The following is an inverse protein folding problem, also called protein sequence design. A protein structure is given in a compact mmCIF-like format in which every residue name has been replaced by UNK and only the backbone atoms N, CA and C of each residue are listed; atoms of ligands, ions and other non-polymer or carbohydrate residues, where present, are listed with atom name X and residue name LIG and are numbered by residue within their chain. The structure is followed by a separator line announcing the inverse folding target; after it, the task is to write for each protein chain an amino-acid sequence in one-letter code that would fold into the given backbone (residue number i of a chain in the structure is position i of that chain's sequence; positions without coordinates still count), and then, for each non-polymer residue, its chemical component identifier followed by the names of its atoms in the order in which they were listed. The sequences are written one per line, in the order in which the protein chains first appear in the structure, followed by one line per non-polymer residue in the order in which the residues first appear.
data_IF_835860210376
#
_entry.id   IF_835860210376
#
_cell.length_a   1.000
_cell.length_b   1.000
_cell.length_c   1.000
_cell.angle_alpha   90.00
_cell.angle_beta   90.00
_cell.angle_gamma   90.00
#
_symmetry.space_group_name_H-M   'P 1'
#
loop_
_entity.id
_entity.type
_entity.pdbx_description
1 polymer ?
#
# COMPACT_ATOMS: atom_id res chain seq x y z
N UNK A 1 -1.69 -4.40 -1.80
CA UNK A 1 -2.18 -4.88 -2.24
C UNK A 1 -3.56 -5.32 -2.39
N UNK A 2 -4.54 -4.84 -2.97
CA UNK A 2 -5.86 -5.17 -2.84
C UNK A 2 -6.68 -6.13 -4.24
N UNK A 3 -6.14 -7.26 -4.33
CA UNK A 3 -6.87 -8.74 -5.14
C UNK A 3 -7.45 -9.50 -4.50
N UNK A 4 -7.03 -9.91 -3.35
CA UNK A 4 -7.76 -10.70 -2.55
C UNK A 4 -9.99 -10.99 -2.19
N UNK A 5 -9.86 -9.48 -2.00
CA UNK A 5 -10.97 -9.02 -1.69
C UNK A 5 -11.67 -8.33 -2.49
N UNK A 6 -11.47 -7.51 -3.57
CA UNK A 6 -11.58 -6.69 -4.55
C UNK A 6 -13.15 -6.63 -4.78
N UNK A 7 -13.95 -7.77 -5.31
CA UNK A 7 -14.88 -8.53 -6.01
C UNK A 7 -16.39 -7.61 -4.86
N UNK A 8 -16.03 -8.66 -3.97
CA UNK A 8 -16.94 -8.28 -2.67
C UNK A 8 -16.77 -6.64 -2.29
N UNK A 9 -15.70 -6.12 -2.23
CA UNK A 9 -15.79 -4.88 -1.79
C UNK A 9 -16.14 -3.62 -2.16
N UNK A 10 -15.87 -3.95 -3.43
CA UNK A 10 -16.39 -3.01 -4.37
C UNK A 10 -17.86 -2.73 -4.39
N UNK A 11 -18.51 -3.91 -4.42
CA UNK A 11 -19.72 -3.92 -4.69
C UNK A 11 -20.43 -3.91 -2.95
N UNK A 12 -20.30 -3.41 -2.35
CA UNK A 12 -20.15 -3.18 -0.71
C UNK A 12 -20.53 -1.51 -0.42
N UNK A 13 -21.63 -1.17 -1.22
CA UNK A 13 -21.69 0.52 -1.23
C UNK A 13 -21.96 0.53 0.66
N UNK A 14 -22.79 -0.11 0.83
CA UNK A 14 -22.88 0.35 2.71
C UNK A 14 -21.89 0.17 3.46
N UNK A 15 -20.84 -0.59 2.79
CA UNK A 15 -19.60 -0.81 3.89
C UNK A 15 -18.73 0.38 3.78
N UNK A 16 -18.58 0.50 2.36
CA UNK A 16 -17.58 1.82 2.08
C UNK A 16 -18.10 3.23 2.48
N UNK A 17 -19.34 2.92 2.52
CA UNK A 17 -19.94 4.48 3.20
C UNK A 17 -19.96 4.56 4.43
N UNK A 18 -20.02 3.79 5.16
CA UNK A 18 -19.79 3.48 6.77
C UNK A 18 -18.08 4.04 7.46
N UNK A 19 -17.22 3.16 6.46
CA UNK A 19 -16.07 3.45 7.56
C UNK A 19 -15.14 4.90 6.76
N UNK A 20 -14.10 4.92 7.31
CA UNK A 20 -12.99 6.07 6.63
C UNK A 20 -11.98 5.47 5.42
N UNK A 21 -12.46 5.24 4.55
CA UNK A 21 -11.64 4.62 3.35
C UNK A 21 -9.87 5.40 2.90
N UNK A 22 -8.88 4.58 3.16
CA UNK A 22 -7.66 5.17 3.15
C UNK A 22 -7.00 4.08 2.39
N UNK A 23 -5.99 4.65 1.68
CA UNK A 23 -5.46 4.67 0.19
C UNK A 23 -3.50 4.18 0.41
N UNK A 24 -2.76 3.03 0.52
CA UNK A 24 -1.57 3.52 1.27
C UNK A 24 -0.82 3.15 -0.45
N UNK A 25 -0.19 3.91 -0.87
CA UNK A 25 0.22 3.81 -2.34
C UNK A 25 1.73 3.69 -2.08
N UNK A 26 2.50 3.02 -2.92
CA UNK A 26 4.26 2.87 -2.95
C UNK A 26 4.37 2.90 -4.87
N UNK A 27 5.86 3.69 -5.01
CA UNK A 27 6.57 3.18 -6.37
C UNK A 27 6.04 2.22 -6.57
N UNK A 28 5.52 2.03 -8.05
CA UNK A 28 4.97 0.56 -8.63
C UNK A 28 6.33 -0.35 -8.95
N UNK A 29 7.60 0.48 -8.87
CA UNK A 29 8.98 -0.35 -9.62
C UNK A 29 9.38 -1.25 -8.37
N UNK A 30 9.29 -0.27 -7.72
CA UNK A 30 9.91 -1.12 -5.77
C UNK A 30 8.80 -2.57 -5.63
N UNK A 31 7.54 -1.70 -5.68
CA UNK A 31 5.83 -2.83 -5.57
C UNK A 31 6.64 -3.91 -6.52
N UNK A 32 6.71 -4.03 -7.70
CA UNK A 32 6.72 -4.51 -8.65
C UNK A 32 7.54 -5.88 -8.62
N UNK A 33 8.73 -5.25 -7.97
CA UNK A 33 10.03 -5.35 -8.11
C UNK A 33 10.20 -6.81 -6.69
N UNK A 34 9.85 -6.28 -5.65
CA UNK A 34 9.22 -6.68 -4.28
C UNK A 34 8.41 -7.98 -4.37
N UNK A 35 7.73 -7.82 -5.19
CA UNK A 35 6.72 -9.45 -5.42
C UNK A 35 6.86 -10.16 -5.98
N UNK A 36 7.56 -9.55 -7.51
CA UNK A 36 8.09 -10.80 -8.22
C UNK A 36 9.08 -11.12 -7.40
N UNK A 37 9.61 -10.77 -6.66
CA UNK A 37 10.90 -11.65 -5.90
C UNK A 37 10.18 -12.57 -4.86
N UNK A 38 9.45 -12.70 -4.31
CA UNK A 38 8.60 -13.13 -3.26
C UNK A 38 7.60 -14.22 -3.85
N UNK A 39 6.71 -13.44 -5.13
CA UNK A 39 5.94 -14.16 -5.86
C UNK A 39 6.41 -14.10 -7.43
N UNK A 40 7.11 -15.13 -8.09
CA UNK A 40 7.70 -15.11 -9.30
C UNK A 40 6.66 -15.23 -10.44
N UNK A 41 5.32 -15.95 -9.46
CA UNK A 41 4.20 -16.62 -10.83
C UNK A 41 2.98 -15.23 -10.72
N UNK A 42 3.48 -14.26 -9.72
CA UNK A 42 2.39 -13.12 -9.88
C UNK A 42 2.15 -12.73 -11.18
N UNK A 43 0.50 -12.76 -10.67
CA UNK A 43 -0.16 -12.20 -12.54
C UNK A 43 -0.60 -10.45 -12.48
N UNK A 44 -0.49 -10.36 -13.32
CA UNK A 44 -0.72 -8.80 -14.06
C UNK A 44 -1.79 -7.72 -12.76
N UNK A 45 -3.19 -8.88 -12.72
CA UNK A 45 -3.88 -8.60 -11.56
C UNK A 45 -3.73 -8.44 -10.05
N UNK A 46 -2.18 -9.16 -9.46
CA UNK A 46 -2.26 -9.11 -8.31
C UNK A 46 -1.47 -8.10 -8.15
N UNK A 47 -0.85 -7.17 -8.71
CA UNK A 47 -0.09 -5.94 -8.89
C UNK A 47 -1.19 -5.15 -8.18
N UNK A 48 -2.45 -4.87 -8.71
CA UNK A 48 -3.69 -4.43 -8.07
C UNK A 48 -3.70 -2.73 -7.99
N UNK A 49 -3.08 -2.08 -8.32
CA UNK A 49 -3.11 -0.66 -8.77
C UNK A 49 -4.40 -0.26 -9.44
N UNK A 50 -4.71 -1.37 -10.89
CA UNK A 50 -5.56 -0.85 -11.28
C UNK A 50 -6.99 -0.76 -10.52
N UNK A 51 -7.20 -1.89 -9.61
CA UNK A 51 -8.05 -2.47 -8.67
C UNK A 51 -8.44 -1.71 -7.43
N UNK A 52 -7.12 -0.81 -6.82
CA UNK A 52 -7.20 -0.06 -6.16
C UNK A 52 -7.82 1.44 -6.41
N UNK A 53 -7.58 2.14 -7.57
CA UNK A 53 -7.83 2.84 -8.53
C UNK A 53 -9.34 2.97 -8.70
N UNK A 54 -9.51 1.70 -8.78
CA UNK A 54 -11.03 1.54 -9.02
C UNK A 54 -12.05 1.70 -7.13
N UNK A 55 -11.23 1.16 -6.68
CA UNK A 55 -11.94 1.13 -5.10
C UNK A 55 -11.91 2.46 -4.71
N UNK A 56 -10.99 3.66 -5.18
CA UNK A 56 -10.86 4.58 -4.59
C UNK A 56 -12.15 5.66 -5.65
N UNK A 57 -12.30 5.28 -6.71
CA UNK A 57 -13.18 6.01 -7.34
C UNK A 57 -14.69 5.56 -6.99
N UNK A 58 -15.03 4.05 -6.49
CA UNK A 58 -16.21 3.70 -6.45
C UNK A 58 -16.57 4.74 -5.19
N UNK A 59 -15.82 4.89 -4.05
CA UNK A 59 -16.10 5.29 -2.76
C UNK A 59 -15.66 7.13 -3.14
N UNK A 60 -15.09 7.52 -4.28
CA UNK A 60 -15.04 8.93 -4.31
C UNK A 60 -17.24 9.47 -4.96
N UNK A 61 -17.62 8.14 -5.88
CA UNK A 61 -18.94 8.57 -6.69
C UNK A 61 -19.66 8.08 -5.50
N UNK A 62 -19.69 7.22 -4.31
CA UNK A 62 -20.61 6.87 -3.57
C UNK A 62 -20.65 8.09 -2.33
N UNK A 63 -19.60 8.78 -2.01
CA UNK A 63 -19.47 9.70 -0.78
C UNK A 63 -19.14 10.83 -1.39
N UNK A 64 -19.11 11.44 -2.32
CA UNK A 64 -18.70 12.69 -2.68
C UNK A 64 -17.22 13.36 -2.17
N UNK A 65 -16.80 12.68 -0.85
CA UNK A 65 -15.70 12.72 -0.09
C UNK A 65 -14.19 12.21 -1.22
N UNK A 66 -12.86 12.93 -1.28
CA UNK A 66 -11.74 12.39 -1.62
C UNK A 66 -11.28 11.30 -0.13
N UNK A 67 -11.28 9.78 -0.59
CA UNK A 67 -10.21 9.01 0.96
C UNK A 67 -8.61 9.88 0.51
N UNK A 68 -8.16 9.34 1.86
CA UNK A 68 -7.15 9.96 2.06
C UNK A 68 -5.79 9.07 1.27
N UNK A 69 -5.14 9.38 1.10
CA UNK A 69 -3.77 8.83 0.18
C UNK A 69 -2.39 9.09 0.89
N UNK A 70 -1.85 8.05 1.37
CA UNK A 70 -0.96 8.09 1.70
C UNK A 70 0.29 7.64 0.92
N UNK A 71 1.25 8.05 0.57
CA UNK A 71 2.25 7.45 -0.10
C UNK A 71 3.29 6.95 0.99
N UNK A 72 3.48 5.36 1.09
CA UNK A 72 4.63 4.93 1.76
C UNK A 72 5.79 5.49 1.67
N UNK A 73 6.16 5.87 0.50
CA UNK A 73 7.78 6.52 0.69
C UNK A 73 7.94 7.70 1.85
N UNK A 74 6.91 8.86 1.96
CA UNK A 74 6.85 9.79 2.60
C UNK A 74 6.59 8.94 4.21
N UNK A 75 6.05 8.21 4.22
CA UNK A 75 5.53 7.48 5.54
C UNK A 75 6.97 6.68 6.21
N UNK A 76 7.77 6.10 5.44
CA UNK A 76 9.04 5.86 5.29
C UNK A 76 9.92 6.83 5.81
N UNK A 77 10.30 8.05 5.14
CA UNK A 77 10.89 8.71 5.60
C UNK A 77 10.47 10.36 5.94
N UNK A 78 9.17 10.37 6.55
CA UNK A 78 8.76 11.22 7.84
C UNK A 78 7.65 10.48 8.93
N UNK A 79 7.94 9.02 9.11
CA UNK A 79 6.59 8.45 9.76
C UNK A 79 6.09 8.88 11.12
N UNK A 80 6.44 9.77 11.76
CA UNK A 80 6.04 10.88 12.96
C UNK A 80 4.67 11.62 12.47
N UNK A 81 5.78 12.74 11.26
CA UNK A 81 5.31 14.01 10.69
C UNK A 81 3.71 13.12 9.43
N UNK A 82 4.12 11.76 8.93
CA UNK A 82 2.98 11.47 7.98
C UNK A 82 1.59 10.32 9.08
N UNK A 83 1.72 10.08 9.97
CA UNK A 83 1.24 9.72 10.83
C UNK A 83 0.24 10.55 11.77
N UNK A 84 1.06 11.35 12.00
CA UNK A 84 0.63 12.68 12.94
C UNK A 84 -0.94 13.32 11.72
N UNK A 85 -0.15 13.55 10.49
CA UNK A 85 -1.29 14.40 9.84
C UNK A 85 -2.70 13.52 9.28
N UNK A 86 -2.04 12.14 9.21
CA UNK A 86 -2.97 10.97 9.37
C UNK A 86 -4.12 11.32 10.23
N UNK A 87 -4.03 11.05 11.77
CA UNK A 87 -4.33 11.32 12.76
C UNK A 87 -4.87 12.30 12.73
N UNK A 88 -4.30 13.47 12.52
CA UNK A 88 -4.70 14.97 12.78
C UNK A 88 -6.34 15.34 11.46
N UNK A 89 -6.23 14.51 10.11
CA UNK A 89 -6.88 14.16 9.61
C UNK A 89 -8.34 13.50 10.01
N UNK A 90 -7.75 12.31 10.75
CA UNK A 90 -9.16 11.72 11.01
C UNK A 90 -9.70 12.09 12.44
N UNK A 91 -9.52 12.94 13.06
CA UNK A 91 -9.49 13.55 14.42
C UNK A 91 -9.47 12.93 15.73
N UNK A 92 -8.10 11.70 15.54
CA UNK A 92 -8.06 10.80 16.37
C UNK A 92 -6.47 11.84 17.23
N UNK A 93 -6.10 11.17 18.23
CA UNK A 93 -5.26 11.45 18.91
C UNK A 93 -3.91 10.80 17.90
N UNK A 94 -2.77 11.61 18.39
CA UNK A 94 -1.50 10.77 17.88
C UNK A 94 -0.83 10.25 18.91
N UNK A 95 -0.44 8.80 19.06
CA UNK A 95 0.36 7.91 19.94
C UNK A 95 1.40 7.75 20.05
N UNK A 96 2.02 8.20 20.50
CA UNK A 96 4.10 8.70 20.52
C UNK A 96 4.48 7.25 20.04
N UNK A 97 3.78 6.19 21.09
CA UNK A 97 4.64 4.63 20.70
C UNK A 97 3.93 4.00 19.73
N UNK A 98 2.99 4.49 18.75
CA UNK A 98 2.15 3.77 17.50
C UNK A 98 3.38 3.46 16.61
N UNK A 99 4.26 4.18 16.84
CA UNK A 99 5.55 4.09 15.87
C UNK A 99 6.40 2.49 15.79
N UNK A 100 6.60 2.49 16.82
CA UNK A 100 7.68 1.35 17.75
C UNK A 100 7.10 -0.14 18.01
N UNK A 101 7.45 -0.68 17.25
CA UNK A 101 7.17 -2.49 18.44
C UNK A 101 8.30 -3.13 18.99
N UNK A 102 7.81 -3.93 19.86
CA UNK A 102 9.23 -4.68 20.12
C UNK A 102 9.87 -6.03 19.10
N UNK A 103 10.70 -6.06 18.80
CA UNK A 103 11.41 -6.93 17.99
C UNK A 103 10.92 -8.19 18.42
N UNK A 104 10.49 -9.07 17.75
CA UNK A 104 9.63 -10.69 18.06
C UNK A 104 8.91 -10.87 17.14
N UNK A 105 8.79 -12.41 16.58
CA UNK A 105 8.01 -12.91 16.08
C UNK A 105 6.51 -12.73 16.53
N UNK A 106 5.93 -12.17 16.23
CA UNK A 106 3.90 -12.50 16.56
C UNK A 106 3.71 -13.50 15.92
N UNK A 107 3.18 -14.77 16.18
CA UNK A 107 2.54 -15.85 15.61
C UNK A 107 1.53 -15.25 14.76
N UNK A 108 0.67 -14.17 14.61
CA UNK A 108 0.00 -13.73 13.83
C UNK A 108 0.30 -13.57 12.46
N UNK A 109 1.73 -13.40 12.05
CA UNK A 109 2.69 -13.25 10.70
C UNK A 109 2.66 -13.77 10.32
N UNK A 110 2.49 -15.60 10.81
CA UNK A 110 2.56 -16.82 10.22
C UNK A 110 2.54 -17.28 8.55
N UNK A 111 1.06 -16.45 8.36
CA UNK A 111 0.04 -16.61 7.37
C UNK A 111 1.07 -15.91 6.05
N UNK A 112 2.31 -14.88 6.22
CA UNK A 112 2.70 -14.35 5.18
C UNK A 112 4.46 -14.17 5.27
N UNK A 113 4.82 -15.27 5.91
CA UNK A 113 6.36 -15.18 6.56
C UNK A 113 7.28 -14.58 5.73
N UNK A 114 6.96 -15.07 3.61
CA UNK A 114 7.93 -14.20 2.51
C UNK A 114 7.76 -12.59 3.36
N UNK A 115 7.26 -12.31 3.19
CA UNK A 115 6.81 -10.65 3.72
C UNK A 115 6.62 -9.96 5.08
N UNK A 116 7.04 -10.55 6.05
CA UNK A 116 7.28 -10.72 7.40
C UNK A 116 8.90 -10.70 7.41
N UNK A 117 9.78 -11.39 6.84
CA UNK A 117 11.29 -11.56 7.50
C UNK A 117 11.71 -10.16 7.91
N UNK A 118 11.27 -9.25 7.14
CA UNK A 118 11.87 -7.91 7.10
C UNK A 118 11.70 -6.99 8.35
N UNK A 119 9.71 -7.09 9.11
CA UNK A 119 9.57 -6.92 9.64
C UNK A 119 9.65 -7.42 11.14
N UNK A 120 10.30 -8.38 10.93
CA UNK A 120 10.38 -9.53 12.60
C UNK A 120 11.59 -8.91 12.96
N UNK A 121 12.30 -8.05 11.72
CA UNK A 121 13.77 -7.45 12.65
C UNK A 121 13.95 -6.36 12.93
N UNK A 122 12.96 -5.42 12.40
CA UNK A 122 12.45 -3.93 12.60
C UNK A 122 11.94 -3.24 14.02
N UNK A 123 12.24 -2.15 14.47
CA UNK A 123 11.99 -2.14 15.79
C UNK A 123 11.01 -0.27 15.31
N UNK A 124 10.50 -0.30 13.81
CA UNK A 124 9.93 1.22 13.37
C UNK A 124 10.18 0.78 12.49
N UNK A 125 9.03 1.85 11.59
CA UNK A 125 8.85 1.90 10.12
C UNK A 125 10.37 2.60 9.52
N UNK A 126 11.06 1.46 8.52
CA UNK A 126 12.13 1.97 8.26
C UNK A 126 12.36 1.79 6.78
N UNK A 127 13.41 2.60 6.11
CA UNK A 127 13.47 1.68 4.16
C UNK A 127 14.14 0.74 4.59
N UNK A 128 13.63 -0.39 4.60
CA UNK A 128 14.36 -1.58 3.46
C UNK A 128 15.17 -1.37 2.57
N UNK A 129 16.42 -1.27 2.39
CA UNK A 129 16.89 -1.17 1.05
C UNK A 129 17.24 -2.44 0.55
N UNK A 130 16.29 -3.01 -0.52
CA UNK A 130 16.18 -4.28 -1.07
C UNK A 130 16.71 -4.35 -2.51
N UNK A 131 17.68 -5.47 -2.76
CA UNK A 131 18.28 -5.07 -4.13
C UNK A 131 18.12 -6.75 -4.98
N UNK A 132 17.19 -5.79 -5.88
CA UNK A 132 16.34 -7.27 -6.73
C UNK A 132 17.13 -7.91 -7.88
N UNK A 133 16.80 -8.88 -8.12
CA UNK A 133 17.77 -9.29 -9.26
C UNK A 133 17.21 -8.99 -10.39
N UNK A 134 15.62 -9.13 -10.45
CA UNK A 134 15.21 -8.88 -11.28
C UNK A 134 14.10 -7.30 -10.91
N UNK A 135 14.33 -6.57 -12.08
CA UNK A 135 13.47 -5.37 -11.84
C UNK A 135 12.97 -4.60 -13.24
N UNK A 136 12.13 -3.90 -13.08
CA UNK A 136 11.15 -3.15 -14.46
C UNK A 136 12.42 -3.28 -15.70
N UNK A 137 13.41 -2.83 -15.30
CA UNK A 137 14.44 -2.42 -16.50
C UNK A 137 15.33 -3.61 -16.96
N UNK A 138 15.36 -4.88 -16.45
CA UNK A 138 15.87 -6.19 -17.01
C UNK A 138 14.81 -6.87 -17.26
N UNK A 139 13.75 -7.07 -16.64
CA UNK A 139 12.70 -8.10 -16.51
C UNK A 139 11.52 -7.89 -17.68
N UNK A 140 11.14 -8.37 -18.71
CA UNK A 140 9.95 -8.15 -19.51
C UNK A 140 9.22 -8.39 -19.28
N UNK A 141 8.34 -8.86 -17.99
CA UNK A 141 7.05 -9.21 -17.69
C UNK A 141 7.12 -7.97 -16.46
N UNK A 142 7.71 -7.77 -15.18
CA UNK A 142 7.50 -6.37 -14.70
C UNK A 142 7.87 -5.16 -15.75
N UNK A 143 8.42 -5.07 -16.38
CA UNK A 143 8.50 -3.76 -17.20
C UNK A 143 7.10 -3.78 -18.12
N UNK A 144 6.28 -5.03 -18.23
CA UNK A 144 4.76 -4.46 -18.47
C UNK A 144 4.05 -4.03 -17.28
N UNK A 145 4.42 -4.94 -16.66
CA UNK A 145 3.28 -4.32 -15.65
C UNK A 145 3.33 -3.35 -15.12
N UNK A 146 4.50 -2.91 -14.62
CA UNK A 146 4.61 -1.58 -14.32
C UNK A 146 3.91 -0.36 -15.70
N UNK A 147 4.40 -0.67 -16.60
CA UNK A 147 3.66 0.08 -17.74
C UNK A 147 2.10 0.16 -17.42
N UNK A 148 1.51 -0.79 -17.48
CA UNK A 148 0.27 -1.23 -17.05
C UNK A 148 -0.15 -0.66 -16.28
N UNK A 149 0.21 -0.60 -14.87
CA UNK A 149 -0.10 0.45 -13.16
C UNK A 149 0.34 1.37 -13.31
N UNK A 150 1.45 2.42 -14.15
CA UNK A 150 2.13 3.53 -14.15
C UNK A 150 0.61 4.69 -14.44
N UNK A 151 0.12 4.61 -14.87
CA UNK A 151 -1.43 5.51 -14.84
C UNK A 151 -2.39 5.27 -13.72
N UNK A 152 -2.89 4.48 -13.17
CA UNK A 152 -3.26 4.23 -12.14
C UNK A 152 -2.31 4.67 -10.71
N UNK A 153 -1.63 4.10 -10.75
CA UNK A 153 -0.56 4.57 -9.59
C UNK A 153 -0.84 6.16 -9.79
N UNK A 154 -0.51 7.09 -10.73
CA UNK A 154 -0.11 8.63 -10.91
C UNK A 154 -1.54 8.99 -10.68
N UNK A 155 -2.76 8.91 -11.06
CA UNK A 155 -4.12 9.24 -10.63
C UNK A 155 -4.32 9.52 -9.17
N UNK A 156 -3.97 7.90 -8.22
CA UNK A 156 -4.08 7.71 -6.72
C UNK A 156 -3.14 9.00 -6.12
N UNK A 157 -1.98 9.51 -6.82
CA UNK A 157 -0.25 10.08 -6.38
C UNK A 157 -0.89 11.54 -6.14
N UNK A 158 -1.69 12.06 -7.15
CA UNK A 158 -2.55 13.42 -6.93
C UNK A 158 -3.29 13.90 -6.00
N UNK A 159 -3.99 13.11 -4.94
CA UNK A 159 -4.19 12.78 -3.73
C UNK A 159 -3.23 12.83 -2.72
N UNK A 160 -2.10 12.48 -2.84
CA UNK A 160 -1.08 12.69 -1.39
C UNK A 160 -1.22 13.93 -1.80
N UNK A 161 -1.47 14.42 0.06
CA UNK A 161 -1.30 15.49 0.86
C UNK A 161 -2.41 16.45 0.50
N UNK A 162 -3.59 16.44 -0.16
CA UNK A 162 -4.69 16.61 -0.92
C UNK A 162 -5.79 17.32 0.73
#
# INVERSE_FOLDING_TARGET
MCYHCHDNLVNDDDFLRRITNTFLIRDPAKSISSHLYINPNATLDEIGYEKENGIFNRVVSLTGAFPIVIDAQDLVLNPRKTIKEYCDFLKLPFIEGSLSWNSGHREEWNTWKGWHKSVSSSEGIEEIKSIYKETITNNKKASYYYNHHLPYYNKLLRYVNS
#
